data_IF_762934848500
#
_entry.id   IF_762934848500
#
_cell.length_a   1.000
_cell.length_b   1.000
_cell.length_c   1.000
_cell.angle_alpha   90.00
_cell.angle_beta   90.00
_cell.angle_gamma   90.00
#
_symmetry.space_group_name_H-M   'P 1'
#
loop_
_entity.id
_entity.type
_entity.pdbx_description
1 polymer ?
#
# COMPACT_ATOMS: atom_id res chain seq x y z
N UNK A 1 31.45 18.17 11.73
CA UNK A 1 29.84 17.21 12.09
C UNK A 1 29.10 18.81 12.42
N UNK A 2 28.02 18.78 11.39
CA UNK A 2 26.62 19.50 11.65
C UNK A 2 25.92 18.38 12.70
N UNK A 3 25.28 19.52 13.26
CA UNK A 3 24.20 18.91 14.57
C UNK A 3 22.82 19.74 13.96
N UNK A 4 21.89 18.48 13.51
CA UNK A 4 20.37 18.79 13.04
C UNK A 4 19.34 18.45 13.85
N UNK A 5 18.34 19.26 13.66
CA UNK A 5 16.62 18.66 14.01
C UNK A 5 16.11 18.45 13.20
N UNK A 6 15.73 17.60 13.35
CA UNK A 6 13.95 17.51 12.22
C UNK A 6 13.09 17.31 13.49
N UNK A 7 11.84 18.40 12.88
CA UNK A 7 10.67 18.08 13.31
C UNK A 7 9.69 17.52 12.79
N UNK A 8 8.79 15.98 13.38
CA UNK A 8 7.60 15.67 12.68
C UNK A 8 8.55 14.16 12.19
N UNK A 9 7.75 13.26 12.09
CA UNK A 9 8.10 11.64 11.90
C UNK A 9 6.77 11.54 10.56
N UNK A 10 6.71 12.57 9.61
CA UNK A 10 6.25 11.59 8.70
C UNK A 10 6.99 11.35 7.84
N UNK A 11 6.43 11.29 6.32
CA UNK A 11 7.29 10.64 5.71
C UNK A 11 8.65 11.81 5.21
N UNK A 12 8.27 12.60 4.61
CA UNK A 12 9.42 13.97 4.43
C UNK A 12 10.42 13.59 5.65
N UNK A 13 10.09 13.92 7.10
CA UNK A 13 11.04 14.24 7.79
C UNK A 13 11.71 12.66 8.75
N UNK A 14 11.00 11.76 8.17
CA UNK A 14 11.52 9.92 8.50
C UNK A 14 12.64 10.31 7.06
N UNK A 15 12.39 10.13 6.00
CA UNK A 15 13.85 10.53 5.11
C UNK A 15 14.80 11.06 5.23
N UNK A 16 14.65 12.42 5.72
CA UNK A 16 15.45 13.30 5.83
C UNK A 16 16.28 13.10 7.22
N UNK A 17 15.74 12.97 8.20
CA UNK A 17 16.56 12.17 9.30
C UNK A 17 17.53 11.04 8.63
N UNK A 18 16.96 10.18 7.86
CA UNK A 18 17.59 9.07 7.50
C UNK A 18 18.77 9.31 6.72
N UNK A 19 18.39 10.04 5.41
CA UNK A 19 19.22 10.67 4.81
C UNK A 19 20.74 11.47 5.49
N UNK A 20 20.20 12.59 5.93
CA UNK A 20 21.47 13.13 6.74
C UNK A 20 22.04 12.53 7.62
N UNK A 21 21.65 11.48 8.52
CA UNK A 21 22.80 10.63 9.31
C UNK A 21 23.07 9.46 8.90
N UNK A 22 22.85 9.17 7.14
CA UNK A 22 23.72 8.01 6.33
C UNK A 22 25.31 9.32 5.53
N UNK A 23 24.24 10.96 5.78
CA UNK A 23 25.51 11.68 5.27
C UNK A 23 26.51 12.33 6.32
N UNK A 24 26.13 11.39 7.82
CA UNK A 24 27.24 11.88 8.93
C UNK A 24 27.18 12.38 9.53
N UNK A 25 25.75 13.18 9.87
CA UNK A 25 25.43 14.51 10.35
C UNK A 25 24.84 13.51 11.92
N UNK A 26 24.78 14.63 12.48
CA UNK A 26 24.48 14.16 14.01
C UNK A 26 22.75 14.41 14.05
N UNK A 27 21.62 13.69 13.83
CA UNK A 27 20.50 14.31 13.66
C UNK A 27 19.73 14.06 15.22
N UNK A 28 18.63 14.77 15.26
CA UNK A 28 17.69 14.41 16.68
C UNK A 28 16.36 14.87 15.73
N UNK A 29 15.74 13.48 15.99
CA UNK A 29 14.09 13.71 15.14
C UNK A 29 13.05 13.80 16.30
N UNK A 30 12.62 15.26 16.85
CA UNK A 30 11.68 15.59 17.62
C UNK A 30 10.25 15.69 17.07
N UNK A 31 9.45 14.60 17.74
CA UNK A 31 8.04 14.84 17.46
C UNK A 31 7.26 14.22 18.42
N UNK A 32 5.79 14.98 18.09
CA UNK A 32 4.89 14.48 19.10
C UNK A 32 4.35 13.19 18.75
N UNK A 33 3.90 12.47 17.73
CA UNK A 33 3.65 11.28 16.84
C UNK A 33 4.03 10.81 15.78
N UNK A 34 3.13 9.72 15.49
CA UNK A 34 3.81 8.86 14.44
C UNK A 34 3.53 9.37 13.09
N UNK A 35 3.51 11.01 12.81
CA UNK A 35 3.14 11.57 11.35
C UNK A 35 1.69 10.91 10.58
N UNK A 36 1.78 11.12 9.44
CA UNK A 36 0.69 10.79 9.10
C UNK A 36 0.86 9.30 7.88
N UNK A 37 1.61 8.41 8.01
CA UNK A 37 1.87 7.36 7.49
C UNK A 37 0.57 6.52 7.27
N UNK A 38 0.06 6.96 9.05
CA UNK A 38 -0.97 5.57 8.91
C UNK A 38 -2.67 6.22 8.12
N UNK A 39 -2.39 7.21 7.97
CA UNK A 39 -3.87 7.83 7.11
C UNK A 39 -3.51 7.30 5.68
N UNK A 40 -2.29 7.07 5.44
CA UNK A 40 -2.11 6.51 4.08
C UNK A 40 -2.58 5.35 3.76
N UNK A 41 -2.58 5.49 1.81
CA UNK A 41 -2.76 3.63 1.64
C UNK A 41 -1.46 3.37 1.74
N UNK A 42 -0.33 3.62 2.15
CA UNK A 42 0.87 2.10 2.07
C UNK A 42 1.54 2.54 1.00
N UNK A 43 1.22 3.13 0.26
CA UNK A 43 1.88 3.63 -1.22
C UNK A 43 2.35 4.67 -1.57
N UNK A 44 3.17 5.36 -2.28
CA UNK A 44 4.26 6.45 -2.33
C UNK A 44 3.57 6.56 -4.10
N UNK A 45 2.87 7.71 -4.30
CA UNK A 45 2.08 8.34 -5.49
C UNK A 45 2.82 9.62 -6.10
N UNK A 46 3.28 9.23 -7.37
CA UNK A 46 4.08 10.32 -8.21
C UNK A 46 2.99 10.47 -9.42
N UNK A 47 2.92 11.83 -9.37
CA UNK A 47 1.83 12.71 -10.57
C UNK A 47 1.25 12.02 -11.07
N UNK A 48 -0.13 11.17 -10.22
CA UNK A 48 -1.36 10.24 -11.07
C UNK A 48 -2.59 10.93 -11.95
N UNK A 49 -2.38 12.67 -11.69
CA UNK A 49 -3.13 12.84 -12.73
C UNK A 49 -2.51 14.39 -13.13
N UNK A 50 -2.94 14.86 -14.19
CA UNK A 50 -2.76 16.11 -14.81
C UNK A 50 -4.29 16.42 -15.95
N UNK A 51 -5.10 17.15 -15.97
CA UNK A 51 -5.97 16.55 -14.97
C UNK A 51 -6.42 15.07 -15.19
N UNK A 52 -6.44 14.61 -16.16
CA UNK A 52 -6.99 13.01 -16.63
C UNK A 52 -5.46 12.65 -16.00
N UNK A 53 -5.70 11.19 -15.95
CA UNK A 53 -5.42 9.80 -15.22
C UNK A 53 -3.61 9.49 -16.21
N UNK A 54 -2.66 9.75 -15.02
CA UNK A 54 -1.66 9.36 -16.23
C UNK A 54 -0.65 7.93 -15.58
N UNK A 55 -0.66 7.83 -16.74
CA UNK A 55 0.04 6.17 -16.21
C UNK A 55 1.96 6.21 -16.62
N UNK A 56 2.30 7.60 -16.97
CA UNK A 56 4.15 7.68 -17.35
C UNK A 56 3.98 9.20 -16.59
N UNK A 57 4.73 9.38 -15.31
CA UNK A 57 4.04 10.17 -14.32
C UNK A 57 5.63 11.47 -14.91
N UNK A 58 6.57 10.77 -15.06
CA UNK A 58 8.04 11.00 -15.14
C UNK A 58 7.65 12.07 -16.71
N UNK A 59 7.13 11.50 -17.77
CA UNK A 59 6.67 11.79 -19.06
C UNK A 59 5.80 13.72 -18.82
N UNK A 60 5.17 13.26 -17.87
CA UNK A 60 4.24 14.64 -17.44
C UNK A 60 4.63 16.09 -17.20
N UNK A 61 5.78 15.56 -16.40
CA UNK A 61 6.58 16.55 -15.62
C UNK A 61 6.73 17.79 -16.76
N UNK A 62 7.47 17.54 -17.51
CA UNK A 62 7.72 18.50 -18.50
C UNK A 62 7.02 20.09 -18.69
N UNK A 63 5.71 19.32 -18.82
CA UNK A 63 4.14 19.72 -19.15
C UNK A 63 3.60 20.62 -18.29
N UNK A 64 3.90 20.79 -16.77
CA UNK A 64 3.52 21.39 -15.75
C UNK A 64 4.32 22.90 -15.59
N UNK A 65 3.15 23.79 -15.29
CA UNK A 65 3.40 24.72 -14.80
C UNK A 65 5.12 24.93 -14.09
N UNK A 66 5.81 26.13 -14.40
CA UNK A 66 6.45 26.20 -13.44
C UNK A 66 7.07 26.45 -11.80
N UNK A 67 5.83 26.87 -11.48
CA UNK A 67 4.87 26.85 -10.01
C UNK A 67 4.59 25.60 -9.39
N UNK A 68 4.80 24.32 -10.37
CA UNK A 68 4.72 23.40 -9.57
C UNK A 68 5.49 22.40 -8.93
N UNK A 69 5.63 21.79 -7.78
CA UNK A 69 6.66 21.08 -7.43
C UNK A 69 7.30 19.98 -7.86
N UNK A 70 6.72 19.33 -8.90
CA UNK A 70 7.68 18.47 -9.64
C UNK A 70 8.00 19.29 -10.84
N UNK A 71 7.64 20.21 -11.55
CA UNK A 71 8.29 21.35 -12.42
C UNK A 71 10.15 21.65 -11.51
N UNK A 72 9.95 22.70 -10.38
CA UNK A 72 10.75 22.86 -9.20
C UNK A 72 12.03 21.54 -9.41
N UNK A 73 11.31 20.02 -8.94
CA UNK A 73 12.12 19.67 -8.91
C UNK A 73 12.67 18.68 -9.71
N UNK A 74 12.42 18.84 -10.83
CA UNK A 74 12.63 17.85 -12.36
C UNK A 74 12.57 16.66 -12.64
N UNK A 75 11.99 15.77 -13.40
CA UNK A 75 12.04 14.43 -13.85
C UNK A 75 13.07 13.82 -13.01
N UNK A 76 14.27 14.10 -13.24
CA UNK A 76 15.17 13.25 -12.70
C UNK A 76 15.42 12.99 -10.88
N UNK A 77 15.38 14.19 -10.47
CA UNK A 77 15.61 14.68 -8.94
C UNK A 77 13.90 13.84 -8.31
N UNK A 78 12.77 13.88 -8.57
CA UNK A 78 11.84 12.98 -8.71
C UNK A 78 12.43 11.36 -8.61
N UNK A 79 12.97 10.77 -10.45
CA UNK A 79 13.53 9.74 -10.31
C UNK A 79 14.39 9.01 -9.09
N UNK A 80 15.33 9.85 -8.63
CA UNK A 80 16.59 9.97 -8.03
C UNK A 80 15.69 9.44 -6.41
N UNK A 81 14.97 10.74 -6.20
CA UNK A 81 14.50 11.01 -4.96
C UNK A 81 13.87 9.40 -4.44
N UNK A 82 12.40 8.60 -5.41
CA UNK A 82 11.90 7.47 -5.41
C UNK A 82 12.75 6.36 -5.41
N UNK A 83 13.29 5.81 -6.27
CA UNK A 83 14.60 5.28 -6.55
C UNK A 83 15.47 4.64 -5.05
N UNK A 84 15.64 5.82 -4.32
CA UNK A 84 16.58 6.41 -3.23
C UNK A 84 15.64 5.58 -1.89
N UNK A 85 14.08 5.49 -1.86
CA UNK A 85 13.39 5.58 -1.51
C UNK A 85 13.19 3.77 -1.15
N UNK A 86 12.58 3.70 -2.10
CA UNK A 86 12.72 2.27 -2.76
C UNK A 86 13.99 1.45 -2.46
N UNK A 87 14.85 1.64 -2.41
CA UNK A 87 16.14 1.14 -2.13
C UNK A 87 16.46 1.25 -0.95
N UNK A 88 15.52 2.26 0.28
CA UNK A 88 15.60 1.73 1.77
C UNK A 88 14.62 0.92 2.09
N UNK A 89 13.46 0.46 1.68
CA UNK A 89 12.47 -0.44 1.81
C UNK A 89 11.81 -1.12 0.33
N UNK A 90 13.19 -2.30 0.16
CA UNK A 90 12.54 -2.99 -0.56
C UNK A 90 11.79 -4.53 -0.58
N UNK A 91 11.48 -4.56 0.65
CA UNK A 91 10.40 -5.58 1.22
C UNK A 91 9.12 -5.14 1.32
N UNK A 92 8.86 -4.03 1.16
CA UNK A 92 7.38 -3.06 1.56
C UNK A 92 7.37 -2.21 0.23
N UNK A 93 8.47 -1.59 -0.73
CA UNK A 93 7.97 -0.92 -1.91
C UNK A 93 8.74 -1.42 -2.55
N UNK A 94 8.28 -1.80 -3.65
CA UNK A 94 8.51 -2.26 -5.46
C UNK A 94 7.56 -1.29 -6.50
N UNK A 95 8.26 -1.23 -8.00
CA UNK A 95 7.81 -0.54 -8.74
C UNK A 95 8.79 0.67 -8.73
N UNK A 96 8.86 1.98 -9.89
CA UNK A 96 9.68 2.72 -10.13
C UNK A 96 8.50 3.89 -10.83
N UNK A 97 9.28 5.28 -10.37
CA UNK A 97 8.44 6.35 -11.44
C UNK A 97 8.56 6.88 -12.60
N UNK A 98 8.67 5.76 -12.90
CA UNK A 98 8.11 6.00 -14.62
C UNK A 98 7.26 5.55 -15.37
N UNK A 99 6.31 4.46 -14.41
CA UNK A 99 5.30 3.96 -14.58
C UNK A 99 4.67 3.42 -13.39
N UNK A 100 2.92 4.09 -13.72
CA UNK A 100 2.55 3.82 -11.94
C UNK A 100 1.49 2.63 -12.43
N UNK A 101 1.45 2.01 -11.57
CA UNK A 101 0.40 0.90 -11.31
C UNK A 101 -0.99 1.34 -11.00
N UNK A 102 -2.60 0.72 -11.65
CA UNK A 102 -3.58 1.42 -11.49
C UNK A 102 -4.20 0.49 -10.42
N UNK A 103 -3.72 0.35 -9.49
CA UNK A 103 -4.78 -0.16 -8.23
C UNK A 103 -5.87 0.11 -7.76
N UNK A 104 -6.80 -0.87 -7.19
CA UNK A 104 -8.06 -0.51 -6.55
C UNK A 104 -8.19 0.28 -5.51
N UNK A 105 -8.68 0.89 -4.84
CA UNK A 105 -9.16 1.71 -3.57
C UNK A 105 -10.23 1.00 -2.61
N UNK A 106 -10.29 1.32 -1.56
CA UNK A 106 -11.50 0.68 -0.85
C UNK A 106 -13.05 0.75 -1.40
N UNK A 107 -13.51 1.88 -2.08
CA UNK A 107 -14.68 2.13 -2.93
C UNK A 107 -14.42 1.80 -4.37
N UNK A 108 -13.41 0.59 -4.97
CA UNK A 108 -13.40 0.09 -6.57
C UNK A 108 -13.03 0.97 -6.93
N UNK A 109 -12.58 2.30 -7.30
CA UNK A 109 -11.88 3.32 -7.96
C UNK A 109 -10.55 2.55 -8.27
N UNK A 110 -9.80 3.13 -9.38
CA UNK A 110 -8.69 2.93 -9.85
C UNK A 110 -7.72 4.09 -9.35
N UNK A 111 -6.56 4.06 -8.89
CA UNK A 111 -5.47 4.44 -8.14
C UNK A 111 -4.21 4.39 -8.81
N UNK A 112 -3.69 6.03 -9.64
CA UNK A 112 -2.26 5.75 -10.08
C UNK A 112 -1.18 5.71 -8.96
N UNK A 113 -0.12 4.62 -8.72
CA UNK A 113 0.83 4.36 -7.99
C UNK A 113 2.53 3.97 -8.14
N UNK A 114 2.94 4.65 -7.80
CA UNK A 114 4.58 4.40 -8.94
C UNK A 114 5.25 3.44 -7.42
N UNK A 115 5.07 3.21 -5.88
CA UNK A 115 5.67 2.31 -5.45
C UNK A 115 4.52 1.86 -4.85
N UNK A 116 4.40 0.45 -4.91
CA UNK A 116 3.33 -0.06 -4.08
C UNK A 116 4.13 -1.03 -3.14
N UNK A 117 3.60 -1.84 -2.13
CA UNK A 117 3.55 -3.04 -1.39
C UNK A 117 3.86 -4.40 -2.25
N UNK A 118 4.47 -5.45 -2.13
CA UNK A 118 4.34 -6.79 -2.78
C UNK A 118 2.95 -6.92 -2.78
N UNK A 119 2.10 -6.68 -1.41
CA UNK A 119 1.03 -7.40 -1.34
C UNK A 119 -0.11 -7.07 -2.50
N UNK A 120 0.44 -5.70 -2.93
CA UNK A 120 -1.00 -4.57 -3.79
C UNK A 120 -0.61 -5.21 -4.92
N UNK A 121 0.62 -5.81 -5.65
CA UNK A 121 0.73 -5.26 -7.20
C UNK A 121 0.32 -6.48 -7.94
N UNK A 122 -0.46 -7.62 -7.41
CA UNK A 122 -1.31 -8.35 -8.24
C UNK A 122 -2.53 -7.68 -8.47
N UNK A 123 -3.05 -6.49 -7.26
CA UNK A 123 -4.45 -5.64 -8.03
C UNK A 123 -4.17 -4.90 -9.09
N UNK A 124 -3.12 -4.82 -9.86
CA UNK A 124 -2.99 -4.09 -10.83
C UNK A 124 -4.41 -4.22 -11.82
N UNK A 125 -4.74 -3.18 -12.52
CA UNK A 125 -6.24 -3.49 -13.52
C UNK A 125 -5.59 -3.43 -14.70
N UNK A 126 -4.58 -3.43 -15.24
CA UNK A 126 -3.92 -2.96 -16.43
C UNK A 126 -4.23 -4.67 -16.94
N UNK A 127 -4.65 -4.91 -18.18
CA UNK A 127 -4.23 -6.09 -18.93
C UNK A 127 -5.73 -6.94 -18.77
N UNK A 128 -6.92 -5.96 -17.95
CA UNK A 128 -7.85 -6.83 -18.33
C UNK A 128 -8.28 -8.01 -17.28
N UNK A 129 -7.48 -7.88 -15.82
CA UNK A 129 -7.87 -9.24 -14.94
C UNK A 129 -9.32 -9.72 -14.61
N UNK A 130 -9.27 -10.70 -14.26
CA UNK A 130 -10.64 -10.75 -13.24
C UNK A 130 -10.82 -10.64 -11.16
N UNK A 131 -11.44 -9.90 -10.50
CA UNK A 131 -10.97 -10.42 -9.47
C UNK A 131 -12.40 -10.90 -8.91
N UNK A 132 -11.74 -11.40 -7.52
CA UNK A 132 -12.73 -12.30 -6.45
C UNK A 132 -12.25 -11.24 -5.15
N UNK A 133 -13.36 -10.47 -4.93
CA UNK A 133 -13.52 -9.36 -3.64
C UNK A 133 -13.91 -10.07 -2.58
N UNK A 134 -13.24 -10.55 -1.81
CA UNK A 134 -13.59 -11.58 -0.02
C UNK A 134 -13.48 -10.58 0.53
N UNK A 135 -14.82 -10.28 1.25
CA UNK A 135 -15.01 -9.27 2.28
C UNK A 135 -14.65 -10.70 3.74
N UNK A 136 -14.46 -9.96 4.63
CA UNK A 136 -15.02 -10.16 6.08
C UNK A 136 -15.74 -9.55 6.74
N UNK A 137 -17.01 -10.80 7.29
CA UNK A 137 -18.17 -10.00 7.81
C UNK A 137 -17.95 -8.85 8.62
N UNK A 138 -17.01 -9.67 10.07
CA UNK A 138 -16.71 -8.81 11.07
C UNK A 138 -15.77 -7.22 10.69
N UNK A 139 -15.21 -6.97 9.38
CA UNK A 139 -14.88 -6.03 8.73
C UNK A 139 -15.48 -5.20 8.21
N UNK A 140 -16.25 -4.22 9.03
CA UNK A 140 -17.29 -3.36 8.44
C UNK A 140 -16.77 -2.10 7.36
N UNK A 141 -15.22 -1.73 7.41
CA UNK A 141 -14.77 -0.87 6.81
C UNK A 141 -14.31 -1.48 4.91
N UNK A 142 -14.79 -2.72 4.78
CA UNK A 142 -14.36 -3.26 3.71
C UNK A 142 -15.96 -3.48 2.97
N UNK A 143 -16.78 -2.88 2.17
CA UNK A 143 -17.73 -3.50 1.10
C UNK A 143 -17.49 -3.77 -0.50
N UNK A 144 -17.36 -4.87 0.33
CA UNK A 144 -16.95 -6.22 -1.13
C UNK A 144 -17.46 -5.99 -2.27
N UNK A 145 -18.85 -5.79 -2.07
CA UNK A 145 -20.00 -5.71 -3.12
C UNK A 145 -19.56 -4.62 -4.02
N UNK A 146 -19.76 -3.36 -2.95
CA UNK A 146 -19.08 -2.23 -3.59
C UNK A 146 -18.01 -2.08 -4.54
N UNK A 147 -16.95 -2.32 -4.23
CA UNK A 147 -15.91 -2.68 -4.56
C UNK A 147 -15.86 -3.49 -5.48
N UNK A 148 -16.09 -4.48 -5.78
CA UNK A 148 -16.32 -4.93 -7.19
C UNK A 148 -17.60 -4.93 -7.94
N UNK A 149 -18.65 -4.19 -7.68
CA UNK A 149 -19.52 -3.73 -8.33
C UNK A 149 -18.86 -2.29 -9.17
N UNK A 150 -17.55 -1.57 -8.31
CA UNK A 150 -17.12 -0.47 -9.22
C UNK A 150 -16.25 -0.92 -10.23
N UNK A 151 -15.18 -2.05 -9.56
CA UNK A 151 -14.18 -2.50 -10.26
C UNK A 151 -14.84 -3.03 -11.85
N UNK A 152 -15.92 -4.02 -11.72
CA UNK A 152 -16.74 -4.42 -12.92
C UNK A 152 -17.46 -2.98 -14.02
N UNK A 153 -17.37 -2.03 -13.55
CA UNK A 153 -17.91 -1.03 -14.23
C UNK A 153 -16.75 -0.28 -14.93
N UNK A 154 -15.34 -0.26 -13.99
CA UNK A 154 -14.15 0.55 -14.63
C UNK A 154 -13.75 -0.10 -16.04
N UNK A 155 -13.40 0.85 -16.31
CA UNK A 155 -12.10 0.51 -17.79
C UNK A 155 -11.01 0.78 -17.36
N UNK A 156 -10.06 0.00 -17.53
CA UNK A 156 -8.43 0.25 -17.34
C UNK A 156 -7.88 1.62 -18.08
N UNK A 157 -6.42 2.15 -17.88
CA UNK A 157 -6.33 3.43 -18.73
C UNK A 157 -5.73 2.51 -20.60
N UNK A 158 -5.33 1.25 -20.08
CA UNK A 158 -5.36 0.52 -21.50
C UNK A 158 -6.65 0.19 -22.16
N UNK A 159 -7.36 0.64 -21.78
CA UNK A 159 -8.66 0.28 -22.43
C UNK A 159 -9.29 -0.95 -22.02
N UNK A 160 -8.77 -2.22 -21.30
CA UNK A 160 -9.26 -3.21 -20.70
C UNK A 160 -10.38 -2.83 -20.22
N UNK A 161 -11.65 -4.10 -20.29
CA UNK A 161 -12.22 -4.03 -19.23
C UNK A 161 -11.87 -5.26 -18.30
N UNK A 162 -12.67 -4.86 -16.48
CA UNK A 162 -12.38 -5.45 -15.34
C UNK A 162 -13.68 -6.72 -15.59
N UNK A 163 -13.77 -7.70 -14.59
CA UNK A 163 -14.26 -8.65 -14.20
C UNK A 163 -14.57 -8.26 -12.57
N UNK A 164 -15.14 -8.15 -11.97
CA UNK A 164 -15.32 -8.86 -10.42
C UNK A 164 -16.21 -9.24 -9.76
N UNK A 165 -16.36 -10.19 -8.42
CA UNK A 165 -17.43 -10.39 -7.90
C UNK A 165 -17.32 -10.53 -6.80
N UNK A 166 -17.93 -10.35 -5.56
CA UNK A 166 -17.88 -10.37 -4.23
C UNK A 166 -18.19 -11.91 -3.28
N UNK A 167 -17.59 -12.29 -2.21
CA UNK A 167 -17.41 -13.13 -1.78
C UNK A 167 -17.42 -12.55 -0.22
N UNK A 168 -18.13 -13.24 1.05
CA UNK A 168 -18.05 -13.07 2.33
C UNK A 168 -17.46 -14.17 3.28
N UNK A 169 -16.59 -13.87 4.06
CA UNK A 169 -16.14 -15.34 4.96
C UNK A 169 -16.81 -15.04 5.78
N UNK A 170 -16.58 -15.80 7.33
CA UNK A 170 -17.15 -15.27 8.72
C UNK A 170 -16.32 -15.77 9.03
N UNK A 171 -14.95 -15.01 9.91
CA UNK A 171 -13.68 -15.72 11.32
C UNK A 171 -13.38 -14.82 11.92
N UNK A 172 -13.95 -14.72 13.05
CA UNK A 172 -13.87 -14.14 14.25
C UNK A 172 -11.87 -13.80 14.33
N UNK A 173 -11.61 -12.52 14.36
CA UNK A 173 -10.47 -12.42 14.73
C UNK A 173 -9.64 -12.58 16.12
N UNK A 174 -11.11 -11.96 17.07
CA UNK A 174 -10.95 -12.60 18.78
C UNK A 174 -12.02 -13.22 18.86
N UNK A 175 -12.07 -14.25 19.76
CA UNK A 175 -13.64 -14.57 20.06
C UNK A 175 -14.18 -13.54 21.23
N UNK A 176 -15.47 -13.31 20.34
CA UNK A 176 -16.65 -12.78 21.28
C UNK A 176 -16.14 -10.93 20.78
N UNK A 177 -15.34 -10.62 19.65
CA UNK A 177 -15.60 -9.05 19.13
C UNK A 177 -16.19 -8.98 17.76
N UNK A 178 -17.17 -8.36 18.43
CA UNK A 178 -18.10 -7.92 17.12
C UNK A 178 -17.60 -6.89 16.24
N UNK A 179 -16.80 -6.03 16.33
CA UNK A 179 -16.72 -4.80 15.55
C UNK A 179 -15.09 -4.67 15.71
N UNK A 180 -13.87 -5.59 14.97
CA UNK A 180 -12.96 -5.77 15.43
C UNK A 180 -12.01 -4.24 14.13
N UNK A 181 -11.37 -3.63 14.54
CA UNK A 181 -10.84 -2.99 13.67
C UNK A 181 -9.68 -3.52 12.54
N UNK A 182 -9.72 -3.45 11.13
CA UNK A 182 -8.37 -4.22 10.46
C UNK A 182 -7.58 -4.19 11.06
N UNK A 183 -6.34 -3.17 12.10
CA UNK A 183 -5.39 -3.47 12.69
C UNK A 183 -5.73 -4.99 13.79
N UNK A 184 -6.33 -5.00 14.12
CA UNK A 184 -7.00 -6.40 14.80
C UNK A 184 -7.05 -7.87 14.12
N UNK A 185 -7.54 -7.51 12.79
CA UNK A 185 -7.02 -8.91 12.25
C UNK A 185 -5.77 -8.54 11.19
N UNK A 186 -4.98 -7.71 11.34
CA UNK A 186 -3.65 -7.59 11.04
C UNK A 186 -2.45 -8.27 12.04
N UNK A 187 -3.10 -8.06 13.31
CA UNK A 187 -2.38 -8.26 14.25
C UNK A 187 -3.02 -9.83 14.30
N UNK A 188 -3.98 -11.02 14.27
CA UNK A 188 -4.39 -11.85 13.71
C UNK A 188 -3.94 -12.79 12.93
N UNK A 189 -3.66 -11.87 11.28
CA UNK A 189 -2.70 -12.62 10.99
C UNK A 189 -1.56 -12.87 10.77
N UNK A 190 -0.86 -12.32 11.64
CA UNK A 190 0.88 -12.27 12.28
C UNK A 190 0.77 -13.82 12.57
N UNK A 191 -0.19 -14.40 13.54
CA UNK A 191 -0.26 -16.06 13.78
C UNK A 191 -0.31 -17.02 12.24
N UNK A 192 0.42 -17.64 12.27
CA UNK A 192 0.78 -18.22 11.22
C UNK A 192 -0.48 -20.00 11.30
N UNK A 193 -1.28 -19.86 12.04
CA UNK A 193 -2.75 -20.72 12.25
C UNK A 193 -3.64 -20.09 11.94
N UNK A 194 -4.06 -18.91 12.32
CA UNK A 194 -4.73 -17.71 11.77
C UNK A 194 -4.82 -17.39 10.55
N UNK A 195 -3.84 -17.02 9.75
CA UNK A 195 -3.75 -17.34 8.41
C UNK A 195 -3.95 -17.95 7.53
N UNK A 196 -3.45 -19.54 8.50
CA UNK A 196 -4.17 -20.10 6.98
C UNK A 196 -5.47 -20.62 6.88
N UNK A 197 -5.97 -20.46 8.77
CA UNK A 197 -7.55 -20.94 8.83
C UNK A 197 -7.88 -20.05 7.84
N UNK A 198 -8.03 -18.44 7.51
CA UNK A 198 -8.06 -17.79 6.77
C UNK A 198 -8.11 -17.73 5.11
N UNK A 199 -6.87 -18.19 5.09
CA UNK A 199 -6.79 -18.79 3.67
C UNK A 199 -7.97 -19.82 3.04
N UNK A 200 -7.89 -21.21 4.07
CA UNK A 200 -9.32 -21.91 3.88
C UNK A 200 -10.47 -21.31 3.72
N UNK A 201 -10.72 -20.40 4.28
CA UNK A 201 -11.92 -19.74 4.47
C UNK A 201 -12.17 -19.21 3.00
N UNK A 202 -11.14 -18.31 2.86
CA UNK A 202 -10.88 -17.70 1.59
C UNK A 202 -11.51 -18.62 0.30
N UNK A 203 -10.85 -19.49 0.30
CA UNK A 203 -10.86 -20.69 -0.77
C UNK A 203 -11.89 -21.08 -1.39
N UNK A 204 -12.72 -21.46 -0.19
CA UNK A 204 -14.10 -21.99 0.02
C UNK A 204 -15.35 -21.30 -0.84
N UNK A 205 -14.67 -19.60 -1.14
CA UNK A 205 -15.64 -18.85 -1.42
C UNK A 205 -14.99 -17.75 -2.69
N UNK A 206 -13.92 -17.90 -3.20
CA UNK A 206 -13.04 -17.02 -3.55
C UNK A 206 -12.96 -17.40 -5.27
N UNK A 207 -13.94 -18.40 -5.52
CA UNK A 207 -14.44 -18.72 -6.88
C UNK A 207 -13.32 -19.15 -8.06
N UNK A 208 -13.63 -18.96 -8.95
CA UNK A 208 -12.36 -19.11 -10.18
C UNK A 208 -11.30 -17.63 -10.75
N UNK A 209 -11.62 -16.60 -9.67
CA UNK A 209 -10.74 -15.43 -10.28
C UNK A 209 -9.56 -15.62 -10.46
N UNK A 210 -8.49 -14.84 -10.83
CA UNK A 210 -7.11 -14.64 -11.59
C UNK A 210 -6.63 -14.00 -10.23
N UNK A 211 -7.27 -13.40 -9.33
CA UNK A 211 -6.79 -12.53 -8.64
C UNK A 211 -8.12 -12.49 -7.23
N UNK A 212 -7.38 -12.97 -6.29
CA UNK A 212 -8.31 -12.73 -4.86
C UNK A 212 -8.20 -11.12 -4.39
N UNK A 213 -8.88 -10.36 -4.30
CA UNK A 213 -8.69 -9.71 -3.64
C UNK A 213 -9.35 -9.24 -2.03
N UNK A 214 -8.46 -9.06 -1.33
CA UNK A 214 -8.40 -8.58 0.41
C UNK A 214 -8.46 -7.22 1.07
N UNK A 215 -9.04 -7.14 2.17
CA UNK A 215 -8.74 -6.34 2.82
C UNK A 215 -7.24 -6.44 3.36
N UNK A 216 -7.18 -4.87 3.13
CA UNK A 216 -5.75 -4.84 3.83
C UNK A 216 -5.12 -5.18 5.12
N UNK A 217 -5.76 -6.31 5.64
CA UNK A 217 -4.89 -6.96 6.71
C UNK A 217 -4.07 -7.99 6.74
N UNK A 218 -2.83 -8.57 6.13
CA UNK A 218 -2.27 -9.15 5.98
C UNK A 218 -0.97 -9.25 6.61
N UNK A 219 -1.09 -9.14 7.97
CA UNK A 219 -0.30 -9.12 8.50
C UNK A 219 0.45 -7.49 9.10
N UNK A 220 0.76 -7.48 10.19
CA UNK A 220 1.13 -6.04 10.69
C UNK A 220 3.53 -6.23 10.48
N UNK A 221 3.23 -7.29 11.34
CA UNK A 221 4.57 -7.30 11.54
C UNK A 221 5.47 -8.42 10.69
N UNK A 222 4.54 -9.64 10.22
CA UNK A 222 4.92 -10.40 9.24
C UNK A 222 4.36 -9.89 8.05
N UNK A 223 5.51 -10.21 7.06
CA UNK A 223 5.08 -9.01 5.78
C UNK A 223 4.85 -10.68 4.61
N UNK A 224 5.69 -11.98 4.88
CA UNK A 224 5.11 -12.97 4.64
C UNK A 224 3.94 -13.96 4.45
N UNK A 225 2.95 -13.44 5.54
CA UNK A 225 1.19 -13.56 5.29
C UNK A 225 0.56 -13.50 3.73
N UNK A 226 1.44 -12.52 3.15
CA UNK A 226 0.92 -12.45 1.72
C UNK A 226 1.26 -13.51 0.99
N UNK A 227 2.25 -13.85 0.72
CA UNK A 227 2.89 -14.97 -0.19
C UNK A 227 2.60 -16.15 0.74
N UNK A 228 1.93 -16.61 2.10
CA UNK A 228 1.39 -17.39 2.45
C UNK A 228 -0.08 -17.94 2.34
N UNK A 229 -0.37 -16.89 1.98
CA UNK A 229 -1.87 -16.84 1.26
C UNK A 229 -1.89 -17.28 -0.59
N UNK A 230 -1.49 -16.81 -0.81
CA UNK A 230 -1.37 -16.71 -2.37
C UNK A 230 -0.71 -18.40 -2.54
N UNK A 231 0.14 -18.60 -1.87
CA UNK A 231 0.58 -20.21 -2.11
C UNK A 231 -0.66 -21.02 -1.94
N UNK A 232 -1.29 -20.84 -0.50
CA UNK A 232 -2.18 -21.73 -0.07
C UNK A 232 -3.31 -21.57 -0.79
N UNK A 233 -3.53 -20.75 -1.59
CA UNK A 233 -4.58 -20.50 -2.33
C UNK A 233 -4.40 -20.81 -3.80
N UNK A 234 -3.08 -21.05 -4.12
CA UNK A 234 -3.10 -21.60 -5.51
C UNK A 234 -2.66 -20.29 -6.47
N UNK A 235 -3.20 -19.35 -6.28
CA UNK A 235 -3.44 -18.08 -7.14
C UNK A 235 -2.95 -16.59 -6.39
N UNK A 236 -2.73 -15.79 -7.55
CA UNK A 236 -2.57 -14.24 -6.80
C UNK A 236 -3.39 -13.56 -5.70
N UNK A 237 -2.92 -13.26 -5.17
CA UNK A 237 -3.83 -12.32 -4.48
C UNK A 237 -3.09 -11.13 -4.39
N UNK A 238 -4.21 -9.90 -3.71
CA UNK A 238 -4.22 -8.28 -3.54
C UNK A 238 -4.43 -7.55 -2.29
N UNK A 239 -3.99 -6.95 -1.53
CA UNK A 239 -4.77 -6.38 -0.51
C UNK A 239 -5.30 -4.93 -1.55
N UNK A 240 -6.50 -4.66 -0.77
CA UNK A 240 -7.01 -3.31 -1.06
C UNK A 240 -6.94 -2.36 0.09
N UNK A 241 -6.32 -1.28 0.45
CA UNK A 241 -6.69 -0.13 1.36
C UNK A 241 -7.61 -0.09 2.10
N UNK A 242 -7.73 0.32 3.35
CA UNK A 242 -8.90 0.40 4.19
C UNK A 242 -8.62 2.06 4.93
N UNK A 243 -10.25 2.43 4.79
CA UNK A 243 -9.92 3.76 5.99
C UNK A 243 -9.04 3.46 7.38
N UNK A 244 -8.55 4.57 7.62
CA UNK A 244 -7.39 4.54 8.77
C UNK A 244 -7.86 3.71 10.17
N UNK A 245 -6.58 3.65 10.36
CA UNK A 245 -5.91 3.21 10.42
C UNK A 245 -5.19 2.57 9.47
N UNK A 246 -4.37 2.54 8.86
CA UNK A 246 -3.78 2.16 6.98
C UNK A 246 -3.12 1.09 8.14
N UNK A 247 -2.94 0.04 7.95
CA UNK A 247 -1.80 -1.53 8.21
C UNK A 247 -0.70 -1.55 7.09
N UNK A 248 -0.67 -1.12 5.73
CA UNK A 248 0.57 -0.95 4.94
C UNK A 248 0.82 0.39 4.95
N UNK A 249 0.25 1.58 5.45
CA UNK A 249 1.06 2.66 5.81
C UNK A 249 1.52 2.24 7.34
N UNK A 250 0.73 1.33 8.67
CA UNK A 250 2.22 1.46 9.79
C UNK A 250 2.98 0.17 9.24
N UNK A 251 3.19 -0.39 8.43
CA UNK A 251 4.12 -1.18 7.75
C UNK A 251 5.07 -0.05 7.48
N UNK A 252 5.10 0.42 6.72
CA UNK A 252 5.60 2.01 6.02
C UNK A 252 6.74 2.54 7.49
N UNK A 253 5.65 2.97 8.22
CA UNK A 253 5.97 3.72 9.32
C UNK A 253 7.35 3.08 10.49
N UNK A 254 6.64 1.54 10.67
CA UNK A 254 7.66 1.07 11.58
C UNK A 254 9.03 0.62 10.89
N UNK A 255 9.12 0.34 9.35
CA UNK A 255 9.85 -0.06 8.87
C UNK A 255 10.88 1.29 8.73
N UNK A 256 10.61 2.50 8.65
CA UNK A 256 11.39 3.73 8.15
C UNK A 256 11.64 4.20 9.88
N UNK A 257 10.85 3.87 10.56
CA UNK A 257 11.35 4.15 11.87
C UNK A 257 12.70 3.34 12.44
N UNK A 258 12.38 2.42 12.42
CA UNK A 258 13.49 1.47 12.70
C UNK A 258 14.95 1.37 11.82
N UNK A 259 14.79 2.32 10.64
CA UNK A 259 16.01 2.62 9.69
C UNK A 259 16.93 3.83 10.47
N UNK A 260 15.88 4.81 10.33
CA UNK A 260 16.33 6.19 11.18
C UNK A 260 17.01 5.55 12.60
N UNK A 261 16.26 4.98 13.33
CA UNK A 261 16.65 4.31 14.85
C UNK A 261 18.14 3.83 14.62
N UNK A 262 18.47 2.65 13.53
CA UNK A 262 19.62 1.98 13.27
C UNK A 262 20.53 2.90 12.36
N UNK A 263 20.19 4.06 12.38
CA UNK A 263 20.79 5.07 11.74
C UNK A 263 21.63 6.01 12.78
N UNK A 264 21.12 5.81 13.82
CA UNK A 264 21.78 6.42 15.07
C UNK A 264 20.85 7.85 15.04
N UNK A 265 19.79 8.10 14.28
CA UNK A 265 19.24 9.38 14.95
C UNK A 265 18.81 9.33 16.47
N UNK A 266 19.17 9.99 17.24
CA UNK A 266 18.40 10.41 18.33
C UNK A 266 16.92 10.96 18.58
#
# INVERSE_FOLDING_TARGET
MSRVVVIGAGLAGLTTALRLAQSGARVTLATKGPGGLQLSQGTIDILGYSPERLSRPLEAVGSLPDTHPYATVGAEGVRSAVAWLAEQLPELLVGNPDENYQLPTAVGALRPTALAQPSMVAGDARQGRNYAVVGVRQIKDFPADLVAGNLARTTAPDGSKLSATSAWISLQARTGEADPSPLTYARAMDDPVFASKFAREVEKVAGKADVVALPAVLGITRLDVHSQISELLGREVCEIPLPPPSVPGLRLYNALLAKVRAAGVR
#
